data_IF_766941971854
#
_entry.id   IF_766941971854
#
_cell.length_a   1.000
_cell.length_b   1.000
_cell.length_c   1.000
_cell.angle_alpha   90.00
_cell.angle_beta   90.00
_cell.angle_gamma   90.00
#
_symmetry.space_group_name_H-M   'P 1'
#
loop_
_entity.id
_entity.type
_entity.pdbx_description
1 polymer ?
#
# COMPACT_ATOMS: atom_id res chain seq x y z
N UNK A 1 -2.95 -31.22 -6.01
CA UNK A 1 -2.81 -30.23 -5.33
C UNK A 1 -2.81 -28.95 -6.10
N UNK A 2 -3.54 -28.25 -4.55
CA UNK A 2 -3.82 -27.33 -4.85
C UNK A 2 -2.29 -26.50 -4.98
N UNK A 3 -2.39 -25.27 -6.06
CA UNK A 3 -0.60 -24.87 -6.23
C UNK A 3 -1.35 -24.21 -4.87
N UNK A 4 0.05 -23.41 -4.78
CA UNK A 4 0.65 -22.65 -3.45
C UNK A 4 0.21 -21.27 -4.22
N UNK A 5 -1.05 -20.33 -4.06
CA UNK A 5 -0.79 -19.50 -4.44
C UNK A 5 0.39 -18.13 -3.84
N UNK A 6 0.74 -17.24 -4.66
CA UNK A 6 1.26 -16.01 -3.63
C UNK A 6 1.36 -14.99 -5.13
N UNK A 7 0.79 -13.80 -3.62
CA UNK A 7 0.19 -12.38 -4.88
C UNK A 7 1.32 -11.49 -4.16
N UNK A 8 2.06 -10.95 -4.87
CA UNK A 8 2.75 -9.44 -4.66
C UNK A 8 1.62 -8.39 -5.19
N UNK A 9 1.39 -7.19 -3.88
CA UNK A 9 0.97 -5.81 -4.17
C UNK A 9 2.05 -5.08 -3.69
N UNK A 10 1.61 -4.14 -4.54
CA UNK A 10 2.84 -2.41 -4.10
C UNK A 10 1.91 -1.59 -4.29
N UNK A 11 1.81 -0.35 -2.95
CA UNK A 11 1.59 1.02 -3.25
C UNK A 11 2.56 2.34 -2.75
N UNK A 12 2.23 2.95 -3.06
CA UNK A 12 3.34 3.94 -2.66
C UNK A 12 2.63 5.34 -2.59
N UNK A 13 3.05 6.50 -1.75
CA UNK A 13 1.92 7.38 -1.08
C UNK A 13 3.02 8.83 -1.10
N UNK A 14 2.02 9.79 -0.87
CA UNK A 14 2.22 10.70 -0.91
C UNK A 14 2.08 11.86 -2.45
N UNK A 15 2.31 11.24 -3.99
CA UNK A 15 2.56 11.31 -4.93
C UNK A 15 3.95 12.42 -5.12
N UNK A 16 5.06 12.09 -4.77
CA UNK A 16 5.97 12.84 -4.50
C UNK A 16 7.01 12.55 -5.94
N UNK A 17 7.45 13.89 -6.21
CA UNK A 17 8.10 14.04 -7.47
C UNK A 17 9.01 12.61 -7.88
N UNK A 18 9.76 11.50 -6.72
CA UNK A 18 10.51 10.71 -7.05
C UNK A 18 9.39 9.34 -7.09
N UNK A 19 8.48 9.52 -6.82
CA UNK A 19 7.77 8.43 -7.62
C UNK A 19 7.96 8.35 -9.18
N UNK A 20 8.39 8.98 -9.51
CA UNK A 20 8.70 8.62 -11.34
C UNK A 20 9.80 7.53 -11.20
N UNK A 21 11.04 7.73 -10.14
CA UNK A 21 12.06 6.88 -10.58
C UNK A 21 11.32 5.77 -9.50
N UNK A 22 10.71 5.79 -8.91
CA UNK A 22 9.98 4.46 -8.49
C UNK A 22 9.14 3.56 -9.63
N UNK A 23 8.27 4.17 -10.18
CA UNK A 23 7.42 3.78 -11.13
C UNK A 23 8.79 2.84 -12.59
N UNK A 24 9.32 3.84 -12.94
CA UNK A 24 10.49 3.29 -13.72
C UNK A 24 11.47 1.63 -13.22
N UNK A 25 11.27 1.83 -11.67
CA UNK A 25 12.28 0.99 -10.91
C UNK A 25 11.14 -0.48 -10.75
N UNK A 26 10.25 -0.12 -10.62
CA UNK A 26 8.80 -1.52 -10.69
C UNK A 26 8.74 -1.76 -12.30
N UNK A 27 8.77 -0.75 -13.19
CA UNK A 27 8.43 -1.34 -14.32
C UNK A 27 9.83 -2.54 -15.22
N UNK A 28 11.00 -1.52 -14.89
CA UNK A 28 11.85 -2.80 -14.75
C UNK A 28 12.09 -4.26 -14.20
N UNK A 29 11.48 -4.57 -13.47
CA UNK A 29 11.17 -5.78 -12.79
C UNK A 29 9.65 -6.16 -12.84
N UNK A 30 8.82 -5.78 -14.24
CA UNK A 30 7.32 -5.99 -14.50
C UNK A 30 6.75 -6.47 -13.41
N UNK A 31 6.86 -5.66 -12.24
CA UNK A 31 6.01 -5.28 -10.59
C UNK A 31 5.07 -4.07 -10.81
N UNK A 32 4.01 -4.28 -10.84
CA UNK A 32 2.90 -3.61 -10.44
C UNK A 32 2.56 -2.38 -9.58
N UNK A 33 2.47 -1.34 -9.36
CA UNK A 33 1.77 -0.50 -8.50
C UNK A 33 1.18 0.36 -8.43
N UNK A 34 0.16 0.88 -7.06
CA UNK A 34 -0.73 1.66 -6.95
C UNK A 34 0.11 2.73 -6.42
N UNK A 35 -0.51 4.43 -6.80
CA UNK A 35 0.20 5.45 -6.36
C UNK A 35 -0.52 5.88 -5.58
N UNK A 36 -0.86 6.34 -4.16
CA UNK A 36 -1.68 7.05 -3.92
C UNK A 36 -1.55 8.67 -3.61
N UNK A 37 -2.05 9.57 -4.49
CA UNK A 37 -1.80 10.65 -4.91
C UNK A 37 -2.59 11.94 -4.04
N UNK A 38 -2.08 13.16 -3.09
CA UNK A 38 -3.20 13.77 -2.82
C UNK A 38 -3.20 15.09 -3.76
N UNK A 39 -4.01 15.92 -4.10
CA UNK A 39 -4.04 16.94 -4.63
C UNK A 39 -3.15 18.36 -4.69
N UNK A 40 -2.82 18.45 -3.42
CA UNK A 40 -1.94 19.08 -3.01
C UNK A 40 -1.74 18.37 -1.56
N UNK A 41 0.09 18.57 -1.34
CA UNK A 41 0.47 18.34 0.27
C UNK A 41 1.51 19.66 0.50
N UNK A 42 1.22 20.27 1.50
CA UNK A 42 1.79 21.08 1.94
C UNK A 42 3.09 20.83 2.82
N UNK A 43 3.58 19.95 2.75
CA UNK A 43 4.99 19.16 3.60
C UNK A 43 5.78 18.95 2.43
N UNK A 44 5.35 18.19 1.13
CA UNK A 44 6.37 18.36 0.03
C UNK A 44 5.27 18.28 -0.79
N UNK A 45 6.11 18.77 -1.74
CA UNK A 45 5.82 19.20 -3.43
C UNK A 45 5.34 18.12 -3.87
N UNK A 46 3.59 17.64 -4.39
CA UNK A 46 3.20 16.57 -5.34
C UNK A 46 3.40 16.83 -6.62
N UNK A 47 3.84 15.67 -7.33
CA UNK A 47 4.53 15.50 -9.00
C UNK A 47 3.52 16.52 -9.79
N UNK A 48 4.30 16.89 -11.19
CA UNK A 48 3.43 17.74 -12.12
C UNK A 48 2.44 16.91 -12.73
N UNK A 49 1.09 17.39 -13.05
CA UNK A 49 0.48 16.04 -14.11
C UNK A 49 0.88 15.64 -14.69
N UNK A 50 2.25 15.82 -15.97
CA UNK A 50 2.58 15.03 -16.40
C UNK A 50 3.32 13.96 -16.28
N UNK A 51 3.38 13.92 -15.64
CA UNK A 51 4.07 13.01 -14.46
C UNK A 51 3.28 11.84 -13.88
N UNK A 52 2.58 12.57 -13.16
CA UNK A 52 1.27 11.78 -12.61
C UNK A 52 0.62 10.81 -13.92
N UNK A 53 0.60 11.43 -15.58
CA UNK A 53 -0.24 10.76 -16.30
C UNK A 53 0.64 9.98 -16.64
N UNK A 54 1.97 10.25 -17.21
CA UNK A 54 2.90 9.11 -17.24
C UNK A 54 2.90 7.71 -16.45
N UNK A 55 2.69 8.36 -15.43
CA UNK A 55 3.08 7.15 -14.36
C UNK A 55 1.39 5.86 -14.20
N UNK A 56 0.43 6.66 -14.54
CA UNK A 56 -0.74 6.25 -14.90
C UNK A 56 -0.74 5.26 -16.08
N UNK A 57 -0.12 5.32 -16.92
CA UNK A 57 0.12 4.26 -18.31
C UNK A 57 0.03 3.13 -18.26
N UNK A 58 0.74 2.61 -16.75
CA UNK A 58 1.40 1.40 -16.67
C UNK A 58 0.86 0.87 -14.87
N UNK A 59 0.74 1.86 -13.87
CA UNK A 59 0.46 1.85 -12.48
C UNK A 59 -0.64 2.45 -12.06
N UNK A 60 -1.48 1.79 -11.11
CA UNK A 60 -2.38 2.65 -10.73
C UNK A 60 -2.31 3.99 -9.96
N UNK A 61 -3.29 4.72 -10.01
CA UNK A 61 -3.76 6.08 -9.78
C UNK A 61 -4.88 5.54 -8.28
N UNK A 62 -4.26 6.38 -7.50
CA UNK A 62 -5.51 5.83 -5.99
C UNK A 62 -5.78 7.48 -5.25
N UNK A 63 -6.63 7.75 -4.12
CA UNK A 63 -6.89 9.11 -3.93
C UNK A 63 -6.09 9.03 -2.39
N UNK A 64 -5.59 10.62 -2.29
CA UNK A 64 -4.96 10.02 -0.79
C UNK A 64 -5.42 11.43 -0.44
N UNK A 65 -6.61 12.16 -0.43
CA UNK A 65 -6.62 13.44 -0.07
C UNK A 65 -7.26 14.25 -0.65
N UNK A 66 -7.56 16.06 -1.07
CA UNK A 66 -7.04 16.75 -1.70
C UNK A 66 -6.24 17.19 -0.49
N UNK A 67 -5.60 17.66 0.52
CA UNK A 67 -4.65 18.74 1.35
C UNK A 67 -3.58 17.82 2.01
N UNK A 68 -3.58 16.41 1.70
CA UNK A 68 -3.42 15.43 2.91
C UNK A 68 -3.29 15.60 4.03
N UNK A 69 -4.62 15.42 4.24
CA UNK A 69 -4.82 16.30 5.94
C UNK A 69 -5.65 14.48 6.59
N UNK A 70 -5.19 14.78 8.22
CA UNK A 70 -5.63 13.07 8.50
C UNK A 70 -7.48 13.20 8.69
N UNK A 71 -8.16 12.92 8.35
CA UNK A 71 -9.06 12.65 8.41
C UNK A 71 -10.13 12.58 9.80
N UNK A 72 -9.69 11.89 10.27
CA UNK A 72 -10.19 11.91 11.68
C UNK A 72 -10.03 12.81 12.19
N UNK A 73 -9.42 13.98 12.40
CA UNK A 73 -9.77 15.40 12.65
C UNK A 73 -9.96 16.43 12.32
N UNK A 74 -10.90 16.26 10.82
CA UNK A 74 -12.24 16.86 10.40
C UNK A 74 -13.52 17.05 10.64
N UNK A 75 -14.15 17.69 10.72
CA UNK A 75 -15.65 17.46 10.42
C UNK A 75 -16.08 16.59 9.49
N UNK A 76 -17.74 15.90 9.60
CA UNK A 76 -17.60 14.74 8.56
C UNK A 76 -18.15 15.30 7.32
N UNK A 77 -18.34 16.88 7.22
CA UNK A 77 -18.50 17.45 5.61
C UNK A 77 -16.93 18.14 5.26
N UNK A 78 -15.95 18.19 5.82
CA UNK A 78 -14.63 18.22 5.33
C UNK A 78 -13.98 17.11 4.51
N UNK A 79 -14.46 16.09 6.06
CA UNK A 79 -13.67 15.03 5.40
C UNK A 79 -14.14 14.46 3.82
N UNK A 80 -15.97 14.16 3.89
CA UNK A 80 -16.25 14.21 2.60
C UNK A 80 -15.76 14.90 1.54
N UNK A 81 -15.83 16.19 1.82
CA UNK A 81 -14.89 16.97 0.94
C UNK A 81 -13.51 16.61 0.06
N UNK A 82 -12.83 16.20 1.07
CA UNK A 82 -11.32 15.72 1.24
C UNK A 82 -11.44 14.41 0.31
N UNK A 83 -12.34 14.02 0.58
CA UNK A 83 -12.49 12.25 -0.34
C UNK A 83 -12.68 12.56 -1.28
N UNK A 84 -14.39 12.84 -1.79
CA UNK A 84 -14.96 12.93 -2.87
C UNK A 84 -14.58 14.23 -3.62
N UNK A 85 -13.53 15.47 -3.39
CA UNK A 85 -12.93 16.30 -4.73
C UNK A 85 -11.74 15.87 -4.52
N UNK A 86 -10.81 14.69 -4.08
CA UNK A 86 -9.89 14.46 -4.62
C UNK A 86 -10.28 13.22 -5.49
N UNK A 87 -11.13 12.41 -5.30
CA UNK A 87 -11.43 11.33 -6.43
C UNK A 87 -11.81 11.89 -7.74
N UNK A 88 -12.64 13.25 -7.88
CA UNK A 88 -13.48 13.83 -9.05
C UNK A 88 -11.81 14.27 -9.59
N UNK A 89 -11.30 15.27 -8.95
CA UNK A 89 -10.02 15.68 -9.47
C UNK A 89 -9.01 14.88 -10.09
N UNK A 90 -8.84 13.78 -9.95
CA UNK A 90 -8.26 12.88 -10.53
C UNK A 90 -8.40 12.22 -11.27
N UNK A 91 -9.80 11.59 -11.57
CA UNK A 91 -10.84 11.49 -12.28
C UNK A 91 -10.84 12.60 -13.97
N UNK A 92 -10.74 13.51 -13.36
CA UNK A 92 -10.76 14.26 -14.53
C UNK A 92 -9.30 14.89 -15.25
N UNK A 93 -8.07 14.81 -14.58
CA UNK A 93 -7.18 14.56 -14.59
C UNK A 93 -6.61 13.40 -15.58
N UNK A 94 -7.42 12.50 -15.34
CA UNK A 94 -6.61 11.25 -15.86
C UNK A 94 -7.06 10.59 -16.74
N UNK A 95 -8.85 11.03 -16.93
CA UNK A 95 -9.79 10.52 -18.21
C UNK A 95 -9.85 9.11 -17.31
N UNK A 96 -10.00 8.44 -16.00
CA UNK A 96 -10.07 7.08 -15.77
C UNK A 96 -10.54 7.18 -14.46
N UNK A 97 -11.52 5.88 -14.32
CA UNK A 97 -11.78 5.90 -12.29
C UNK A 97 -10.68 5.65 -12.04
N UNK A 98 -11.00 6.51 -10.29
CA UNK A 98 -10.22 5.67 -9.30
C UNK A 98 -10.84 5.57 -8.38
N UNK A 99 -10.70 3.79 -8.00
CA UNK A 99 -10.84 3.16 -7.25
C UNK A 99 -10.42 2.93 -6.15
N UNK A 100 -9.31 3.03 -6.08
CA UNK A 100 -8.33 2.90 -4.71
C UNK A 100 -8.12 4.06 -4.11
N UNK A 101 -8.72 4.22 -2.47
CA UNK A 101 -8.51 5.38 -1.13
C UNK A 101 -6.62 4.82 -0.49
N UNK A 102 -5.81 5.97 0.04
CA UNK A 102 -5.51 5.96 1.22
C UNK A 102 -5.57 6.63 2.43
N UNK A 103 -5.83 6.44 3.47
CA UNK A 103 -5.93 6.93 4.70
C UNK A 103 -4.86 7.87 5.10
N UNK A 104 -4.14 9.37 4.39
CA UNK A 104 -3.33 9.95 5.34
C UNK A 104 -2.96 9.42 6.15
N UNK A 105 -1.56 9.30 6.78
CA UNK A 105 -0.88 8.45 7.79
C UNK A 105 -1.71 7.25 8.56
N UNK A 106 -2.12 6.54 8.22
CA UNK A 106 -3.52 5.56 8.23
C UNK A 106 -4.52 5.72 9.64
N UNK A 107 -4.86 7.06 9.51
CA UNK A 107 -5.68 7.81 10.10
C UNK A 107 -7.07 8.21 9.99
N UNK A 108 -8.09 7.36 10.22
CA UNK A 108 -9.63 7.47 10.21
C UNK A 108 -10.47 6.52 10.94
N UNK A 109 -11.76 7.26 10.92
CA UNK A 109 -12.56 6.39 12.09
C UNK A 109 -13.66 5.97 11.02
N UNK A 110 -14.43 5.30 11.54
CA UNK A 110 -15.82 4.32 11.00
C UNK A 110 -16.72 5.07 10.23
N UNK A 111 -16.45 6.81 10.71
CA UNK A 111 -17.20 7.64 10.16
C UNK A 111 -16.68 8.09 8.60
N UNK A 112 -15.24 7.91 8.26
CA UNK A 112 -14.34 7.75 7.01
C UNK A 112 -14.49 6.87 6.30
N UNK A 113 -14.48 5.31 6.77
CA UNK A 113 -14.83 4.98 6.36
C UNK A 113 -16.22 4.69 5.21
N UNK A 114 -17.36 5.10 5.98
CA UNK A 114 -18.18 5.01 5.67
C UNK A 114 -18.22 5.93 4.03
N UNK A 115 -17.45 7.60 4.31
CA UNK A 115 -17.35 8.31 3.16
C UNK A 115 -16.53 7.77 2.33
N UNK A 116 -15.81 7.21 2.63
CA UNK A 116 -14.91 6.44 1.39
C UNK A 116 -15.37 5.79 0.63
N UNK A 117 -16.57 5.04 1.07
CA UNK A 117 -17.49 3.95 0.42
C UNK A 117 -18.23 4.72 -0.71
N UNK A 118 -19.35 5.70 0.16
CA UNK A 118 -20.19 6.23 0.24
C UNK A 118 -19.56 7.72 -1.61
N UNK A 119 -18.29 7.77 -1.86
CA UNK A 119 -17.56 8.60 -2.56
C UNK A 119 -17.17 7.58 -3.72
N UNK A 120 -17.79 6.87 -3.68
CA UNK A 120 -17.47 5.16 -4.73
C UNK A 120 -16.36 4.93 -4.68
N UNK A 121 -15.22 4.86 -3.77
CA UNK A 121 -13.96 3.79 -3.62
C UNK A 121 -14.55 2.59 -3.73
N UNK A 122 -13.75 1.75 -4.00
CA UNK A 122 -14.04 0.16 -3.62
C UNK A 122 -13.28 -0.26 -2.20
N UNK A 123 -12.35 0.26 -1.62
CA UNK A 123 -11.74 0.05 -0.28
C UNK A 123 -10.76 1.64 -0.05
N UNK A 124 -10.79 1.73 1.10
CA UNK A 124 -9.75 2.17 1.87
C UNK A 124 -8.24 1.84 2.31
N UNK A 125 -7.18 1.67 1.85
CA UNK A 125 -6.00 1.44 2.25
C UNK A 125 -5.47 1.73 3.89
N UNK A 126 -4.69 1.25 4.69
CA UNK A 126 -4.64 1.18 6.09
C UNK A 126 -2.75 1.23 5.88
N UNK A 127 -2.03 1.16 6.97
CA UNK A 127 -0.74 0.87 7.31
C UNK A 127 -0.96 0.48 8.35
N UNK A 128 -1.79 -0.75 8.84
CA UNK A 128 -1.70 -1.37 9.41
C UNK A 128 -0.69 -3.07 9.01
N UNK A 129 0.28 -3.29 9.49
CA UNK A 129 1.19 -4.35 8.97
C UNK A 129 1.22 -5.67 9.12
N UNK A 130 2.16 -6.26 8.67
CA UNK A 130 2.00 -8.24 8.96
C UNK A 130 0.61 -9.07 8.03
N UNK A 131 -0.06 -8.42 7.36
CA UNK A 131 -1.27 -9.34 7.21
C UNK A 131 -0.61 -9.81 5.65
N UNK A 132 -0.59 -11.16 5.52
CA UNK A 132 -0.55 -11.84 4.61
C UNK A 132 -1.57 -12.65 4.79
N UNK A 133 -2.36 -12.87 4.72
CA UNK A 133 -3.50 -13.75 4.48
C UNK A 133 -4.45 -13.37 3.56
N UNK A 134 -4.84 -14.10 2.18
CA UNK A 134 -5.53 -14.02 1.12
C UNK A 134 -7.24 -14.08 1.32
N UNK A 135 -7.69 -12.85 1.62
CA UNK A 135 -9.33 -12.94 1.93
C UNK A 135 -9.29 -11.57 1.34
N UNK A 136 -11.08 -11.73 1.75
CA UNK A 136 -12.33 -10.92 0.93
C UNK A 136 -11.81 -9.19 1.68
N UNK A 137 -11.74 -8.31 0.84
CA UNK A 137 -11.08 -6.71 1.28
C UNK A 137 -12.85 -6.06 1.16
N UNK A 138 -13.14 -5.85 2.03
CA UNK A 138 -14.39 -5.45 2.03
C UNK A 138 -14.70 -3.71 2.18
N UNK A 139 -13.89 -3.34 3.18
CA UNK A 139 -13.37 -1.75 2.74
C UNK A 139 -12.59 -1.14 3.25
N UNK A 140 -11.53 -2.09 4.13
CA UNK A 140 -10.02 -2.26 4.62
C UNK A 140 -9.73 -2.63 4.28
N UNK A 141 -7.99 -2.42 3.29
CA UNK A 141 -6.90 -3.23 3.01
C UNK A 141 -5.49 -3.07 3.90
N UNK A 142 -5.34 -3.76 4.46
CA UNK A 142 -4.52 -3.60 4.96
C UNK A 142 -3.06 -4.34 4.38
N UNK A 143 -1.77 -4.25 5.06
CA UNK A 143 -0.64 -3.60 4.56
C UNK A 143 0.68 -5.27 5.06
N UNK A 144 1.71 -5.40 4.09
CA UNK A 144 2.46 -6.31 5.08
C UNK A 144 3.49 -5.45 5.79
N UNK A 145 3.72 -4.98 4.95
CA UNK A 145 5.22 -4.26 5.38
C UNK A 145 5.82 -2.79 4.68
N UNK A 146 5.88 -1.54 5.49
CA UNK A 146 6.64 -0.84 4.94
C UNK A 146 8.23 -0.74 4.62
N UNK A 147 8.57 -0.25 3.47
CA UNK A 147 10.12 0.21 2.83
C UNK A 147 10.47 1.01 4.13
N UNK A 148 10.83 0.88 5.43
CA UNK A 148 11.27 1.41 6.40
C UNK A 148 12.12 0.83 7.53
N UNK A 149 12.86 1.59 8.05
CA UNK A 149 13.35 0.46 8.97
C UNK A 149 13.32 0.93 10.61
N UNK A 150 11.41 0.25 11.22
CA UNK A 150 10.96 0.84 12.37
C UNK A 150 11.45 0.45 13.32
N UNK A 151 11.19 1.67 14.73
CA UNK A 151 11.82 0.56 16.19
C UNK A 151 10.94 -0.45 16.48
N UNK A 152 11.46 -1.27 17.23
CA UNK A 152 11.17 -2.36 17.87
C UNK A 152 9.65 -1.98 18.37
N UNK A 153 9.49 -0.76 19.02
CA UNK A 153 8.19 -0.38 19.57
C UNK A 153 6.99 -1.01 18.41
N UNK A 154 7.59 0.36 17.39
CA UNK A 154 6.38 0.40 16.68
C UNK A 154 5.95 -1.11 15.75
N UNK A 155 7.18 -1.86 15.30
CA UNK A 155 6.71 -3.36 14.86
C UNK A 155 5.98 -4.09 16.01
N UNK A 156 6.36 -4.10 17.25
CA UNK A 156 5.35 -4.71 18.60
C UNK A 156 4.34 -3.99 18.49
N UNK A 157 3.89 -2.99 18.20
CA UNK A 157 2.59 -1.94 17.86
C UNK A 157 1.39 -3.24 17.07
N UNK A 158 2.93 -3.11 16.09
CA UNK A 158 1.54 -3.61 14.53
C UNK A 158 1.31 -5.12 14.96
N UNK A 159 2.38 -6.23 15.62
CA UNK A 159 2.05 -7.30 15.80
C UNK A 159 0.27 -7.90 16.42
N UNK A 160 0.97 -6.56 17.94
CA UNK A 160 -0.39 -6.22 18.90
C UNK A 160 -1.45 -6.46 18.01
N UNK A 161 -1.93 -5.53 16.97
CA UNK A 161 -3.18 -5.63 16.50
C UNK A 161 -3.88 -7.00 15.40
N UNK A 162 -2.60 -7.65 15.39
CA UNK A 162 -3.00 -9.14 14.40
C UNK A 162 -2.70 -10.33 14.96
N UNK A 163 -2.22 -10.48 16.23
CA UNK A 163 -2.29 -11.83 16.69
C UNK A 163 -2.75 -11.84 18.04
N UNK A 164 -3.44 -13.49 18.37
CA UNK A 164 -3.89 -13.61 19.88
C UNK A 164 -3.11 -13.99 20.93
N UNK A 165 -1.75 -14.15 20.04
CA UNK A 165 -0.27 -14.48 21.24
C UNK A 165 0.35 -12.96 21.75
N UNK A 166 1.24 -13.05 22.58
CA UNK A 166 1.95 -12.25 23.25
C UNK A 166 2.83 -11.43 21.86
N UNK A 167 2.24 -10.09 21.68
CA UNK A 167 3.33 -9.40 20.79
C UNK A 167 4.83 -9.05 20.58
N UNK A 168 4.90 -9.22 21.93
CA UNK A 168 6.94 -9.31 22.30
C UNK A 168 7.03 -11.28 21.57
N UNK A 169 6.17 -12.05 21.97
CA UNK A 169 6.64 -13.47 21.18
C UNK A 169 6.61 -13.58 20.15
N UNK A 170 5.19 -12.68 19.76
CA UNK A 170 5.56 -12.93 17.97
C UNK A 170 6.67 -12.22 17.21
N UNK A 171 6.89 -11.06 18.05
CA UNK A 171 7.72 -10.55 17.01
C UNK A 171 9.21 -11.05 17.16
N UNK A 172 9.37 -11.35 18.09
CA UNK A 172 11.00 -12.39 18.49
C UNK A 172 10.41 -13.82 18.33
N UNK A 173 9.45 -14.56 17.87
CA UNK A 173 9.63 -15.82 17.18
C UNK A 173 9.41 -15.52 16.16
N UNK A 174 8.79 -14.93 15.20
CA UNK A 174 8.50 -14.90 13.77
C UNK A 174 9.23 -14.39 13.14
N UNK A 175 9.50 -13.03 13.65
CA UNK A 175 10.63 -12.21 13.15
C UNK A 175 11.92 -11.87 13.72
N UNK A 176 12.13 -12.64 14.46
CA UNK A 176 13.52 -12.59 14.95
C UNK A 176 14.11 -11.36 16.34
N UNK A 177 13.00 -9.96 16.14
CA UNK A 177 13.51 -9.15 16.82
C UNK A 177 14.35 -7.95 15.22
N UNK A 178 14.07 -8.79 14.17
CA UNK A 178 14.92 -7.73 13.38
C UNK A 178 13.91 -6.69 13.14
N UNK A 179 14.93 -5.38 13.02
CA UNK A 179 14.41 -4.05 12.25
C UNK A 179 14.42 -3.76 11.24
N UNK A 180 15.66 -4.34 10.41
CA UNK A 180 15.67 -4.00 9.21
C UNK A 180 14.41 -4.73 7.98
N UNK A 181 13.91 -3.69 7.22
CA UNK A 181 12.52 -4.14 6.64
C UNK A 181 12.91 -4.95 5.72
N UNK A 182 14.30 -5.36 4.40
CA UNK A 182 14.86 -6.05 4.16
C UNK A 182 15.09 -7.19 4.65
N UNK A 183 15.54 -7.68 5.63
CA UNK A 183 15.32 -8.81 6.53
C UNK A 183 14.03 -9.55 6.69
N UNK A 184 13.22 -8.32 7.04
CA UNK A 184 12.00 -8.97 7.73
C UNK A 184 11.06 -9.21 6.20
N UNK A 185 10.88 -8.84 5.01
CA UNK A 185 10.96 -8.91 3.75
C UNK A 185 11.19 -9.99 3.43
N UNK A 186 12.49 -10.94 3.48
CA UNK A 186 12.66 -12.21 3.12
C UNK A 186 11.89 -13.23 4.02
N UNK A 187 11.78 -12.84 5.46
CA UNK A 187 11.20 -13.26 7.07
C UNK A 187 9.44 -13.84 6.25
N UNK A 188 9.10 -13.09 5.69
CA UNK A 188 7.64 -12.88 5.07
C UNK A 188 7.50 -13.58 3.61
N UNK A 189 8.53 -13.37 3.29
CA UNK A 189 8.48 -13.91 1.62
C UNK A 189 8.94 -15.75 1.79
N UNK A 190 9.94 -15.84 2.92
CA UNK A 190 10.26 -17.86 3.19
C UNK A 190 8.67 -18.35 3.55
N UNK A 191 7.80 -17.57 4.53
CA UNK A 191 6.52 -17.92 4.89
C UNK A 191 5.84 -18.21 3.50
N UNK A 192 5.32 -17.42 3.30
CA UNK A 192 4.46 -17.16 1.71
C UNK A 192 4.99 -18.46 0.80
N UNK A 193 6.48 -18.09 0.48
CA UNK A 193 6.69 -19.80 -0.38
C UNK A 193 6.58 -21.24 -0.08
N UNK A 194 6.11 -21.12 1.41
CA UNK A 194 5.54 -22.15 1.81
C UNK A 194 3.96 -22.31 2.15
N UNK A 195 3.14 -21.39 2.65
CA UNK A 195 2.09 -21.62 2.79
C UNK A 195 0.94 -21.08 1.45
N UNK A 196 1.67 -20.24 0.71
CA UNK A 196 0.53 -18.64 0.01
C UNK A 196 0.75 -17.84 0.78
N UNK A 197 0.15 -16.70 0.39
CA UNK A 197 -0.56 -15.94 1.28
C UNK A 197 -0.64 -14.60 -0.39
N UNK A 198 -0.41 -13.32 0.39
CA UNK A 198 -0.31 -11.57 -0.27
C UNK A 198 0.66 -10.81 0.56
N UNK A 199 1.98 -10.48 -0.26
CA UNK A 199 2.66 -9.44 0.57
C UNK A 199 2.67 -8.05 0.09
N UNK A 200 2.27 -7.05 0.26
CA UNK A 200 1.46 -5.79 0.20
C UNK A 200 3.23 -5.02 1.17
N UNK A 201 3.46 -4.45 -0.11
CA UNK A 201 5.13 -3.47 0.25
C UNK A 201 4.45 -2.36 0.10
N UNK A 202 4.60 -1.64 0.92
CA UNK A 202 4.50 0.05 0.73
C UNK A 202 5.68 0.94 1.66
N UNK A 203 5.64 2.15 0.94
CA UNK A 203 6.04 2.88 1.37
C UNK A 203 6.00 4.72 1.07
N UNK A 204 7.32 5.47 1.22
CA UNK A 204 7.11 7.22 0.47
C UNK A 204 8.33 6.85 -0.01
N UNK A 205 8.49 7.38 -1.88
CA UNK A 205 9.50 7.39 -2.49
C UNK A 205 10.79 8.38 -1.48
N UNK A 206 10.05 9.99 -1.27
CA UNK A 206 11.37 10.27 -0.25
C UNK A 206 11.78 10.06 1.17
N UNK A 207 10.63 9.35 1.36
CA UNK A 207 11.74 8.00 2.91
C UNK A 207 13.09 6.98 2.31
N UNK A 208 12.88 6.23 1.08
CA UNK A 208 13.45 6.03 0.61
C UNK A 208 15.15 6.21 0.02
N UNK A 209 14.17 8.02 -0.50
CA UNK A 209 15.53 8.87 -0.89
C UNK A 209 16.03 9.41 0.17
N UNK A 210 15.27 10.01 1.57
CA UNK A 210 16.20 10.19 2.53
C UNK A 210 17.05 9.18 3.84
N UNK A 211 16.72 7.99 3.31
CA UNK A 211 17.45 7.00 4.09
C UNK A 211 18.27 6.21 3.35
N UNK A 212 17.94 6.52 2.63
CA UNK A 212 19.09 5.84 0.97
C UNK A 212 18.78 4.49 0.76
N UNK A 213 17.68 4.42 0.84
CA UNK A 213 17.12 2.64 0.73
C UNK A 213 17.05 2.42 -0.79
N UNK A 214 17.56 2.95 -1.52
CA UNK A 214 17.18 2.53 -2.87
C UNK A 214 17.94 1.26 -3.48
N UNK A 215 18.71 1.49 -3.07
CA UNK A 215 19.36 -0.26 -3.25
C UNK A 215 18.84 -1.77 -2.56
N UNK A 216 18.70 -1.42 -1.52
CA UNK A 216 18.03 -2.30 -0.75
C UNK A 216 16.63 -2.73 -1.37
N UNK A 217 15.95 -1.47 -1.71
CA UNK A 217 14.48 -1.98 -2.37
C UNK A 217 14.38 -2.66 -3.59
N UNK A 218 15.41 -2.19 -4.49
CA UNK A 218 16.06 -2.40 -5.83
C UNK A 218 16.21 -4.32 -5.76
N UNK A 219 17.27 -4.43 -4.51
CA UNK A 219 17.18 -6.02 -4.49
C UNK A 219 16.30 -6.86 -4.12
N UNK A 220 15.48 -6.33 -3.43
CA UNK A 220 14.31 -7.02 -3.05
C UNK A 220 13.35 -6.84 -4.08
N UNK A 221 12.96 -5.74 -5.05
CA UNK A 221 12.32 -6.33 -6.50
C UNK A 221 13.05 -7.46 -7.45
N UNK A 222 14.16 -7.18 -7.28
CA UNK A 222 15.41 -8.19 -8.27
C UNK A 222 14.67 -9.30 -8.01
N UNK A 223 15.22 -9.85 -6.54
CA UNK A 223 14.81 -11.06 -5.96
C UNK A 223 13.73 -11.39 -6.15
N UNK A 224 12.16 -10.62 -5.92
CA UNK A 224 10.55 -10.95 -6.53
C UNK A 224 10.38 -11.39 -7.69
N UNK A 225 11.04 -10.56 -9.00
CA UNK A 225 10.75 -10.74 -9.80
C UNK A 225 11.43 -12.23 -10.77
N UNK A 226 12.18 -13.09 -10.00
CA UNK A 226 12.96 -13.90 -10.37
C UNK A 226 11.79 -15.15 -10.34
N UNK A 227 10.71 -14.82 -9.93
CA UNK A 227 9.80 -16.04 -9.86
C UNK A 227 8.67 -15.90 -10.65
N UNK A 228 8.51 -16.94 -11.24
CA UNK A 228 7.48 -16.52 -12.18
C UNK A 228 5.66 -17.57 -11.57
N UNK A 229 6.05 -17.89 -10.29
CA UNK A 229 4.83 -18.30 -9.96
C UNK A 229 4.05 -17.24 -9.11
N UNK A 230 4.53 -16.00 -8.53
CA UNK A 230 3.85 -14.54 -8.30
C UNK A 230 2.78 -14.35 -9.06
N UNK A 231 2.12 -14.08 -8.53
CA UNK A 231 0.87 -13.17 -8.72
C UNK A 231 1.72 -11.74 -8.63
N UNK A 232 1.62 -10.53 -9.86
CA UNK A 232 2.10 -9.16 -9.51
C UNK A 232 0.46 -8.29 -9.68
N UNK A 233 -0.24 -7.75 -8.56
CA UNK A 233 -1.37 -7.13 -9.19
C UNK A 233 -1.56 -5.61 -8.23
N UNK A 234 -2.33 -4.88 -8.78
CA UNK A 234 -2.19 -3.75 -8.43
C UNK A 234 -3.38 -3.74 -7.20
N UNK A 235 -3.78 -2.80 -6.59
CA UNK A 235 -4.70 -3.19 -5.07
C UNK A 235 -5.85 -3.43 -5.64
N UNK A 236 -6.34 -2.58 -6.50
CA UNK A 236 -7.43 -2.77 -7.62
C UNK A 236 -7.88 -3.98 -7.74
N UNK A 237 -6.57 -4.72 -8.84
CA UNK A 237 -7.04 -5.96 -9.39
C UNK A 237 -6.62 -7.46 -7.95
N UNK A 238 -5.90 -6.74 -7.17
CA UNK A 238 -6.37 -7.81 -6.03
C UNK A 238 -7.23 -8.31 -5.09
N UNK A 239 -8.15 -6.84 -5.23
CA UNK A 239 -9.30 -6.55 -4.43
C UNK A 239 -10.53 -7.10 -5.34
N UNK A 240 -10.33 -7.12 -6.86
CA UNK A 240 -11.46 -8.08 -7.62
C UNK A 240 -11.02 -9.38 -7.71
N UNK A 241 -9.75 -9.84 -7.32
CA UNK A 241 -9.08 -10.92 -7.35
C UNK A 241 -9.50 -12.15 -5.99
N UNK A 242 -9.88 -11.12 -4.90
CA UNK A 242 -10.68 -11.48 -3.66
C UNK A 242 -11.75 -11.91 -3.15
N UNK A 243 -12.32 -10.89 -4.13
CA UNK A 243 -13.69 -10.40 -3.90
C UNK A 243 -14.90 -11.41 -5.04
N UNK A 244 -14.43 -11.66 -5.72
CA UNK A 244 -15.19 -12.15 -7.17
C UNK A 244 -14.47 -13.89 -6.92
N UNK A 245 -13.70 -14.10 -6.34
CA UNK A 245 -13.28 -15.83 -6.14
C UNK A 245 -14.29 -16.13 -5.10
N UNK A 246 -15.33 -15.30 -4.33
CA UNK A 246 -16.50 -15.79 -3.46
C UNK A 246 -16.99 -16.25 -4.15
N UNK A 247 -17.92 -15.74 -6.02
CA UNK A 247 -18.90 -16.01 -6.21
C UNK A 247 -18.71 -17.27 -7.07
N UNK A 248 -17.96 -18.19 -7.27
CA UNK A 248 -17.40 -19.21 -7.51
C UNK A 248 -18.14 -20.45 -6.50
#
# INVERSE_FOLDING_TARGET
MNKIQIIITTSWDDGYVLDVRLAELLEKYNIKGTFYVPIRNYERKVMESNILIQISQKHEIGGHTVNHIYLDTLGKTEANYEILECKNKLQDKLGKNIDAFCYPGGKYSERDVKLVKEAGFLFGRTTNFFHSEIKPVYNLMHTGLQVFDHSSVVLIRHCLKNTFLSPIFAYRFFYKGNRDFSALADMILLKLFKNGGVFHLWGHSWEIEKYGLWKELENLLKGLSAHHEIAYLNNTEYWHFVNNKLIL
#
